data_IF_425055070483
#
_entry.id   IF_425055070483
#
_cell.length_a   1.000
_cell.length_b   1.000
_cell.length_c   1.000
_cell.angle_alpha   90.00
_cell.angle_beta   90.00
_cell.angle_gamma   90.00
#
_symmetry.space_group_name_H-M   'P 1'
#
loop_
_entity.id
_entity.type
_entity.pdbx_description
1 polymer ?
#
# COMPACT_ATOMS: atom_id res chain seq x y z
N UNK A 1 15.11 19.60 -3.02
CA UNK A 1 13.83 18.41 -2.97
C UNK A 1 14.31 17.41 -1.37
N UNK A 2 13.43 16.96 -0.83
CA UNK A 2 13.76 16.25 1.00
C UNK A 2 14.26 14.62 0.24
N UNK A 3 15.37 14.50 1.30
CA UNK A 3 15.73 13.32 0.55
C UNK A 3 14.57 12.09 1.56
N UNK A 4 14.25 11.50 1.21
CA UNK A 4 13.84 10.19 1.74
C UNK A 4 14.30 8.75 1.91
N UNK A 5 15.03 8.07 3.33
CA UNK A 5 14.91 6.84 3.42
C UNK A 5 13.98 5.58 3.24
N UNK A 6 14.72 4.65 3.04
CA UNK A 6 13.56 3.42 3.37
C UNK A 6 13.61 2.62 4.60
N UNK A 7 12.90 1.96 5.01
CA UNK A 7 12.78 1.24 6.44
C UNK A 7 13.67 -0.47 6.33
N UNK A 8 13.53 -0.83 4.71
CA UNK A 8 13.67 -2.14 4.74
C UNK A 8 15.25 -2.35 4.57
N UNK A 9 15.98 -2.53 5.66
CA UNK A 9 17.59 -2.94 5.39
C UNK A 9 18.21 -3.98 4.93
N UNK A 10 19.20 -4.04 5.02
CA UNK A 10 19.77 -4.86 3.74
C UNK A 10 19.96 -4.69 2.42
N UNK A 11 19.49 -3.59 1.96
CA UNK A 11 18.77 -4.15 0.76
C UNK A 11 20.30 -4.34 -0.65
N UNK A 12 20.14 -5.22 -0.88
CA UNK A 12 21.26 -5.74 -1.66
C UNK A 12 20.61 -5.13 -3.53
N UNK A 13 21.60 -4.64 -4.17
CA UNK A 13 21.04 -3.79 -5.49
C UNK A 13 21.25 -4.71 -6.62
N UNK A 14 21.37 -6.13 -6.38
CA UNK A 14 21.49 -7.48 -7.19
C UNK A 14 20.23 -7.96 -7.46
N UNK A 15 20.02 -8.48 -5.68
CA UNK A 15 18.25 -8.90 -5.91
C UNK A 15 17.35 -8.35 -5.30
N UNK A 16 17.46 -6.82 -5.14
CA UNK A 16 16.15 -6.35 -4.57
C UNK A 16 15.87 -5.25 -5.75
N UNK A 17 14.89 -4.74 -6.09
CA UNK A 17 14.24 -3.90 -6.59
C UNK A 17 13.19 -3.00 -5.71
N UNK A 18 13.36 -1.62 -5.83
CA UNK A 18 12.47 -0.44 -4.71
C UNK A 18 11.94 0.04 -5.45
N UNK A 19 10.52 0.99 -4.70
CA UNK A 19 9.76 1.54 -5.13
C UNK A 19 9.03 2.53 -4.31
N UNK A 20 8.79 3.82 -4.31
CA UNK A 20 8.04 4.37 -3.49
C UNK A 20 7.25 5.82 -3.89
N UNK A 21 6.10 5.89 -3.38
CA UNK A 21 5.27 7.08 -3.51
C UNK A 21 5.34 7.96 -1.95
N UNK A 22 5.48 9.26 -2.59
CA UNK A 22 5.69 10.49 -1.47
C UNK A 22 4.50 11.30 -1.40
N UNK A 23 4.37 12.01 -0.38
CA UNK A 23 3.30 13.06 -0.09
C UNK A 23 1.57 12.43 -1.13
N UNK A 24 1.15 11.53 -0.85
CA UNK A 24 0.23 11.12 -1.61
C UNK A 24 -1.18 10.89 -0.53
N UNK A 25 -2.10 12.22 -1.13
CA UNK A 25 -3.26 12.45 -0.50
C UNK A 25 -4.34 11.03 -0.55
N UNK A 26 -3.89 9.82 0.81
CA UNK A 26 -4.68 8.54 0.61
C UNK A 26 -4.99 8.50 2.19
N UNK A 27 -5.94 7.32 2.99
CA UNK A 27 -5.72 7.25 4.14
C UNK A 27 -4.61 6.43 4.55
N UNK A 28 -3.93 6.58 5.68
CA UNK A 28 -2.57 6.06 5.77
C UNK A 28 -3.04 4.62 6.30
N UNK A 29 -4.69 4.81 7.08
CA UNK A 29 -5.26 3.25 7.92
C UNK A 29 -5.74 2.30 6.77
N UNK A 30 -6.20 2.88 5.35
CA UNK A 30 -6.59 1.98 4.11
C UNK A 30 -5.25 1.44 3.56
N UNK A 31 -3.77 2.42 3.17
CA UNK A 31 -3.29 2.31 2.69
C UNK A 31 -2.05 1.02 3.75
N UNK A 32 -1.94 0.80 5.53
CA UNK A 32 -1.15 -0.23 6.09
C UNK A 32 -2.16 -1.54 5.68
N UNK A 33 -3.75 -1.78 5.93
CA UNK A 33 -4.00 -2.71 5.09
C UNK A 33 -4.06 -3.14 3.80
N UNK A 34 -3.70 -2.06 3.19
CA UNK A 34 -3.66 -2.61 1.39
C UNK A 34 -2.04 -3.96 1.75
N UNK A 35 -1.16 -2.72 2.02
CA UNK A 35 0.28 -3.03 2.27
C UNK A 35 0.71 -4.76 3.12
N UNK A 36 -0.62 -5.11 3.97
CA UNK A 36 -0.30 -6.51 4.89
C UNK A 36 -0.69 -7.34 3.59
N UNK A 37 -1.86 -7.10 2.96
CA UNK A 37 -2.80 -7.64 2.25
C UNK A 37 -1.70 -8.18 0.88
N UNK A 38 -0.92 -7.16 0.07
CA UNK A 38 0.07 -7.46 -0.48
C UNK A 38 1.33 -8.16 -0.21
N UNK A 39 1.69 -7.93 0.91
CA UNK A 39 3.41 -8.58 1.29
C UNK A 39 3.16 -9.69 1.24
N UNK A 40 4.47 -10.44 0.66
CA UNK A 40 4.46 -12.06 -0.06
C UNK A 40 3.72 -12.43 -0.91
N UNK A 41 3.34 -11.43 -2.01
CA UNK A 41 2.56 -11.72 -3.33
C UNK A 41 3.52 -11.93 -4.43
N UNK A 42 3.57 -12.57 -5.58
CA UNK A 42 3.53 -12.16 -6.77
C UNK A 42 3.50 -10.90 -7.33
N UNK A 43 3.80 -10.07 -8.02
CA UNK A 43 3.33 -8.87 -8.95
C UNK A 43 2.18 -9.53 -9.08
N UNK A 44 2.10 -10.04 -10.64
CA UNK A 44 1.31 -10.47 -11.10
C UNK A 44 -0.53 -10.44 -10.48
N UNK A 45 -0.37 -11.36 -8.79
CA UNK A 45 -1.44 -11.53 -8.17
C UNK A 45 -2.11 -10.09 -7.50
N UNK A 46 -0.57 -9.23 -7.03
CA UNK A 46 -1.01 -8.16 -6.03
C UNK A 46 -1.84 -7.16 -7.25
N UNK A 47 -1.34 -7.39 -8.53
CA UNK A 47 -2.46 -6.22 -9.62
C UNK A 47 -3.60 -7.02 -9.30
N UNK A 48 -3.87 -7.44 -9.63
CA UNK A 48 -5.54 -8.46 -9.79
C UNK A 48 -6.00 -8.44 -8.49
N UNK A 49 -5.60 -8.43 -7.55
CA UNK A 49 -5.98 -8.06 -6.06
C UNK A 49 -6.33 -7.35 -6.28
N UNK A 50 -5.52 -5.78 -6.78
CA UNK A 50 -5.99 -4.35 -6.42
C UNK A 50 -6.75 -4.17 -7.34
N UNK A 51 -7.24 -4.54 -8.69
CA UNK A 51 -8.11 -4.23 -9.68
C UNK A 51 -8.92 -4.89 -8.98
N UNK A 52 -9.20 -5.83 -8.56
CA UNK A 52 -10.46 -6.59 -7.62
C UNK A 52 -10.99 -5.99 -6.79
N UNK A 53 -10.39 -5.47 -5.84
CA UNK A 53 -10.91 -4.03 -5.28
C UNK A 53 -11.35 -3.10 -5.32
N UNK A 54 -10.65 -2.55 -6.43
CA UNK A 54 -11.44 -1.34 -7.08
C UNK A 54 -12.92 -1.55 -8.14
N UNK A 55 -12.62 -2.70 -8.95
CA UNK A 55 -14.04 -3.53 -9.14
C UNK A 55 -15.18 -3.75 -7.80
N UNK A 56 -15.09 -3.40 -6.67
CA UNK A 56 -15.63 -4.62 -5.54
C UNK A 56 -15.87 -5.74 -5.18
N UNK A 57 -15.14 -6.71 -6.21
CA UNK A 57 -15.42 -8.14 -6.33
C UNK A 57 -14.57 -8.66 -5.05
N UNK A 58 -13.44 -8.43 -4.09
CA UNK A 58 -12.93 -8.63 -3.56
C UNK A 58 -12.37 -7.97 -2.42
N UNK A 59 -12.53 -8.15 -1.24
CA UNK A 59 -12.43 -6.92 -0.03
C UNK A 59 -11.03 -7.04 0.49
N UNK A 60 -10.38 -6.15 0.83
CA UNK A 60 -9.23 -5.83 1.92
C UNK A 60 -9.36 -6.08 2.88
N UNK A 61 -9.05 -6.89 3.77
CA UNK A 61 -8.74 -7.75 5.33
C UNK A 61 -8.27 -6.29 5.77
N UNK A 62 -9.23 -5.42 6.86
CA UNK A 62 -9.23 -5.14 7.67
C UNK A 62 -8.54 -5.33 8.81
N UNK A 63 -7.15 -5.53 9.33
CA UNK A 63 -6.88 -6.12 10.72
C UNK A 63 -6.46 -5.44 11.73
N UNK A 64 -5.92 -4.08 11.48
CA UNK A 64 -5.64 -3.63 12.88
C UNK A 64 -6.81 -2.54 12.83
N UNK A 65 -7.35 -2.03 11.71
CA UNK A 65 -7.96 -1.00 11.92
C UNK A 65 -9.57 -1.32 11.61
N UNK A 66 -9.93 -2.27 12.07
CA UNK A 66 -11.28 -2.69 12.24
C UNK A 66 -12.47 -2.72 12.96
N UNK A 67 -12.59 -1.59 13.71
CA UNK A 67 -13.50 -0.82 14.78
C UNK A 67 -14.59 -0.48 13.64
N UNK A 68 -15.92 -0.79 13.92
CA UNK A 68 -16.66 -0.29 13.24
C UNK A 68 -16.54 -0.72 11.66
N UNK A 69 -16.08 -1.68 11.13
CA UNK A 69 -16.09 -2.33 9.53
C UNK A 69 -17.20 -3.26 9.81
N UNK A 70 -17.99 -3.39 8.68
CA UNK A 70 -18.53 -4.25 7.73
C UNK A 70 -18.04 -5.17 7.87
N UNK A 71 -18.74 -6.95 8.19
CA UNK A 71 -18.65 -8.09 8.13
C UNK A 71 -18.22 -8.21 6.47
N UNK A 72 -17.96 -9.15 5.66
CA UNK A 72 -17.66 -9.33 4.42
C UNK A 72 -17.09 -10.91 4.17
N UNK A 73 -17.90 -11.71 3.25
CA UNK A 73 -17.74 -12.73 2.63
C UNK A 73 -16.62 -13.12 1.95
N UNK A 74 -16.63 -12.34 0.98
CA UNK A 74 -15.35 -12.08 -0.03
C UNK A 74 -14.45 -10.98 0.45
N UNK A 75 -13.53 -12.05 1.46
CA UNK A 75 -12.62 -11.47 1.89
C UNK A 75 -11.51 -13.35 2.00
N UNK A 76 -10.39 -12.98 0.94
CA UNK A 76 -9.87 -14.37 0.33
C UNK A 76 -9.39 -15.20 1.99
N UNK A 77 -8.55 -14.28 2.75
CA UNK A 77 -8.36 -14.99 3.93
C UNK A 77 -9.65 -15.28 5.21
N UNK A 78 -10.39 -15.32 4.66
CA UNK A 78 -11.83 -15.64 5.44
C UNK A 78 -11.76 -14.51 6.54
N UNK A 79 -11.27 -13.72 7.02
CA UNK A 79 -11.35 -12.86 7.66
C UNK A 79 -12.30 -11.97 7.68
N UNK A 80 -13.43 -11.77 9.15
CA UNK A 80 -14.51 -11.11 8.75
C UNK A 80 -14.61 -9.62 8.36
N UNK A 81 -13.95 -8.79 8.58
CA UNK A 81 -13.82 -7.56 8.15
C UNK A 81 -13.06 -6.73 7.04
N UNK A 82 -13.66 -5.98 6.11
CA UNK A 82 -13.11 -5.34 5.27
C UNK A 82 -14.13 -4.54 4.47
N UNK A 83 -13.29 -3.74 3.66
CA UNK A 83 -13.32 -2.50 3.02
C UNK A 83 -12.96 -2.54 1.61
N UNK A 84 -13.17 -1.97 0.69
CA UNK A 84 -12.65 -1.72 -0.99
C UNK A 84 -12.37 -0.17 -1.04
N UNK A 85 -11.31 0.39 -0.81
CA UNK A 85 -10.24 1.31 -0.20
C UNK A 85 -9.86 1.71 -1.99
N UNK A 86 -11.03 2.03 -2.73
CA UNK A 86 -10.51 1.97 -4.19
C UNK A 86 -9.33 2.95 -4.40
N UNK A 87 -9.44 4.36 -3.85
CA UNK A 87 -8.30 5.77 -4.20
C UNK A 87 -7.51 5.21 -3.63
N UNK A 88 -7.17 4.32 -2.67
CA UNK A 88 -5.64 3.93 -2.18
C UNK A 88 -4.81 3.20 -3.33
N UNK A 89 -6.25 2.06 -3.38
CA UNK A 89 -5.48 0.98 -4.48
C UNK A 89 -5.40 1.53 -5.70
N UNK A 90 -5.66 2.16 -6.44
CA UNK A 90 -5.17 3.14 -7.67
C UNK A 90 -4.18 3.74 -7.37
N UNK A 91 -3.25 4.20 -6.29
CA UNK A 91 -1.94 4.41 -6.11
C UNK A 91 -1.43 3.72 -5.63
N UNK A 92 -1.50 2.22 -5.65
CA UNK A 92 -0.59 1.09 -5.45
C UNK A 92 -0.25 0.50 -6.46
N UNK A 93 -1.43 0.53 -7.63
CA UNK A 93 -1.53 -0.02 -8.85
C UNK A 93 -0.13 0.95 -9.45
N UNK A 94 -0.23 2.53 -9.23
CA UNK A 94 0.63 3.08 -9.91
C UNK A 94 2.06 2.86 -9.35
N UNK A 95 2.07 2.28 -8.26
CA UNK A 95 3.74 2.16 -7.58
C UNK A 95 3.96 0.68 -7.81
N UNK A 96 2.98 -0.06 -8.14
CA UNK A 96 3.48 -1.49 -8.78
C UNK A 96 4.32 -1.34 -10.55
N UNK A 97 3.36 -0.29 -11.51
CA UNK A 97 3.80 0.06 -12.39
C UNK A 97 5.13 0.55 -12.20
N UNK A 98 5.39 1.45 -11.40
CA UNK A 98 6.66 1.68 -11.23
C UNK A 98 7.95 0.94 -10.82
N UNK A 99 7.50 -0.25 -9.93
CA UNK A 99 8.20 -1.16 -9.68
C UNK A 99 8.78 -2.12 -10.57
N UNK A 100 7.93 -2.22 -11.31
CA UNK A 100 7.85 -3.38 -12.84
C UNK A 100 8.93 -2.67 -13.49
N UNK A 101 8.79 -1.53 -13.76
CA UNK A 101 9.68 -0.59 -14.77
C UNK A 101 10.92 -0.63 -14.15
N UNK A 102 11.28 -0.53 -13.09
CA UNK A 102 12.64 -0.57 -12.33
C UNK A 102 13.01 -1.82 -12.24
N UNK A 103 12.39 -2.89 -12.19
CA UNK A 103 12.80 -4.65 -12.34
C UNK A 103 13.31 -4.70 -13.74
N UNK A 104 12.59 -4.06 -14.78
CA UNK A 104 13.08 -4.73 -16.30
C UNK A 104 14.17 -3.95 -16.61
N UNK A 105 14.01 -2.37 -16.09
CA UNK A 105 16.05 -1.86 -16.30
C UNK A 105 16.64 -2.22 -15.70
N UNK A 106 16.35 -3.02 -14.94
CA UNK A 106 17.64 -4.20 -13.57
C UNK A 106 17.69 -5.21 -14.60
N UNK A 107 17.10 -5.80 -15.48
CA UNK A 107 16.82 -6.84 -16.10
C UNK A 107 16.32 -8.39 -15.29
N UNK A 108 15.62 -8.03 -14.19
CA UNK A 108 15.02 -8.63 -12.98
C UNK A 108 13.91 -9.59 -14.19
N UNK A 109 13.89 -10.87 -13.89
CA UNK A 109 12.89 -11.74 -14.66
C UNK A 109 11.50 -11.29 -13.34
N UNK A 110 10.37 -10.54 -14.14
CA UNK A 110 9.12 -10.43 -13.77
C UNK A 110 8.25 -11.03 -13.24
N UNK A 111 8.18 -12.38 -13.69
CA UNK A 111 7.51 -13.48 -13.25
C UNK A 111 7.82 -14.17 -11.58
N UNK A 112 9.05 -13.80 -11.95
CA UNK A 112 9.88 -14.21 -10.42
C UNK A 112 9.70 -13.14 -9.00
N UNK A 113 9.15 -12.56 -9.74
CA UNK A 113 9.46 -11.23 -8.76
C UNK A 113 8.49 -11.16 -7.55
N UNK A 114 8.77 -10.99 -6.32
CA UNK A 114 7.84 -11.52 -5.04
C UNK A 114 7.96 -10.14 -4.42
N UNK A 115 6.58 -9.29 -3.66
CA UNK A 115 7.19 -8.11 -2.85
C UNK A 115 7.21 -8.68 -1.53
N UNK A 116 8.88 -8.31 -0.90
CA UNK A 116 9.08 -8.91 0.69
C UNK A 116 8.93 -7.64 1.04
N UNK A 117 8.18 -6.56 1.13
CA UNK A 117 8.28 -5.38 2.05
C UNK A 117 7.36 -4.33 1.37
N UNK A 118 6.59 -4.48 2.20
CA UNK A 118 5.13 -3.37 1.72
C UNK A 118 5.23 -2.27 3.45
N UNK A 119 5.67 -0.90 3.06
CA UNK A 119 5.65 -0.43 4.10
C UNK A 119 5.03 0.88 4.02
N UNK A 120 4.72 1.39 4.97
CA UNK A 120 3.62 2.62 4.90
C UNK A 120 4.09 3.63 6.32
N UNK A 121 4.50 4.93 5.89
CA UNK A 121 4.38 5.77 6.71
C UNK A 121 3.43 7.11 6.32
N UNK A 122 3.20 7.68 7.57
CA UNK A 122 2.92 8.92 7.79
C UNK A 122 3.56 10.12 7.70
N UNK A 123 2.71 11.14 6.36
CA UNK A 123 3.93 11.98 6.04
C UNK A 123 3.20 13.38 6.76
N UNK A 124 3.37 14.65 5.99
CA UNK A 124 2.93 15.61 6.55
C UNK A 124 1.49 16.01 6.93
N UNK A 125 1.14 16.57 7.86
CA UNK A 125 -0.15 16.75 8.25
C UNK A 125 -0.74 18.00 7.61
N UNK A 126 -1.42 18.03 6.54
CA UNK A 126 -2.09 19.63 6.64
C UNK A 126 -3.36 19.59 7.64
N UNK A 127 -2.55 20.85 8.43
CA UNK A 127 -3.59 21.54 8.96
C UNK A 127 -4.83 22.42 8.96
N UNK A 128 -6.27 22.48 8.92
CA UNK A 128 -7.34 23.26 8.61
C UNK A 128 -7.96 23.08 9.92
N UNK A 129 -9.17 24.58 9.60
CA UNK A 129 -10.00 24.73 10.81
C UNK A 129 -11.29 24.38 10.43
N UNK A 130 -12.38 23.90 11.42
CA UNK A 130 -13.56 23.65 11.26
C UNK A 130 -14.09 24.73 11.94
N UNK A 131 -15.32 24.94 11.92
CA UNK A 131 -15.98 25.77 12.75
C UNK A 131 -16.78 25.05 13.67
N UNK A 132 -17.10 25.23 14.57
CA UNK A 132 -18.13 24.43 15.90
C UNK A 132 -18.95 25.09 16.28
N UNK A 133 -20.11 24.63 16.76
CA UNK A 133 -21.07 25.53 17.38
C UNK A 133 -20.43 26.39 18.87
N UNK A 134 -21.09 27.82 18.95
CA UNK A 134 -20.64 28.73 20.06
C UNK A 134 -19.40 29.11 19.77
N UNK A 135 -19.34 29.66 18.90
CA UNK A 135 -18.26 30.24 18.13
C UNK A 135 -16.72 29.79 18.29
N UNK A 136 -16.96 28.32 18.44
CA UNK A 136 -15.52 27.46 18.54
C UNK A 136 -14.86 26.89 17.51
N UNK A 137 -13.98 26.92 17.31
CA UNK A 137 -12.74 25.84 16.00
C UNK A 137 -12.42 25.02 16.39
N UNK A 138 -12.46 23.76 15.66
CA UNK A 138 -11.63 22.74 16.04
C UNK A 138 -10.79 22.26 14.46
N UNK A 139 -9.60 21.89 15.10
CA UNK A 139 -8.69 21.61 14.12
C UNK A 139 -9.10 20.30 13.14
N UNK A 140 -8.76 20.60 11.65
CA UNK A 140 -9.11 19.08 11.18
C UNK A 140 -7.86 18.85 9.84
N UNK A 141 -7.25 17.67 10.64
CA UNK A 141 -6.19 17.08 9.82
C UNK A 141 -6.12 16.56 8.60
N UNK A 142 -5.57 16.56 7.72
CA UNK A 142 -5.55 15.80 6.25
C UNK A 142 -4.04 15.03 6.37
N UNK A 143 -3.91 13.86 6.39
CA UNK A 143 -2.47 12.86 6.96
C UNK A 143 -1.82 12.53 5.77
N UNK A 144 -1.24 13.26 4.68
CA UNK A 144 -0.52 12.71 3.52
C UNK A 144 0.45 11.17 3.84
N UNK A 145 0.31 10.19 2.83
CA UNK A 145 1.43 9.48 3.05
C UNK A 145 2.34 8.89 2.12
N UNK A 146 3.48 8.30 2.55
CA UNK A 146 4.62 7.28 2.18
C UNK A 146 4.26 6.28 2.27
N UNK A 147 4.57 5.42 0.67
CA UNK A 147 4.74 3.86 0.73
C UNK A 147 5.55 3.64 0.08
N UNK A 148 6.31 2.37 0.17
CA UNK A 148 7.40 2.19 0.01
C UNK A 148 7.25 0.61 0.02
N UNK A 149 7.41 -0.47 -1.51
CA UNK A 149 7.80 -1.45 -1.72
C UNK A 149 8.58 -1.83 -2.03
N UNK A 150 9.25 -3.01 -1.39
CA UNK A 150 10.62 -3.96 -1.87
C UNK A 150 10.30 -5.15 -2.64
N UNK A 151 10.57 -5.91 -3.90
CA UNK A 151 10.57 -6.67 -4.11
C UNK A 151 11.56 -7.43 -4.55
N UNK A 152 11.67 -8.95 -4.83
CA UNK A 152 13.03 -9.75 -4.68
C UNK A 152 12.77 -11.06 -5.65
N UNK A 153 13.63 -11.52 -6.77
CA UNK A 153 13.41 -12.14 -6.95
C UNK A 153 13.51 -13.56 -6.56
N UNK A 154 12.26 -14.49 -6.23
CA UNK A 154 12.25 -15.66 -5.89
C UNK A 154 12.97 -16.74 -6.21
N UNK A 155 13.99 -17.00 -5.38
CA UNK A 155 14.55 -18.87 -5.95
C UNK A 155 13.92 -19.58 -5.86
N UNK A 156 14.30 -20.75 -6.85
CA UNK A 156 13.63 -21.61 -7.34
C UNK A 156 13.80 -22.12 -6.03
N UNK A 157 12.81 -22.87 -5.12
CA UNK A 157 12.80 -23.91 -4.08
C UNK A 157 13.12 -25.17 -4.67
N UNK A 158 14.43 -25.76 -4.37
CA UNK A 158 14.93 -27.24 -4.44
C UNK A 158 13.91 -27.85 -3.54
#
# INVERSE_FOLDING_TARGET
MPHFSYAFQNYDKTKHVRASIREKDISHKHSREISVAIKGMSIEKAREFLENVIARKEAVPYRRYNMEVAHRSNIRDGFFAGRFPEKAAGEFLKLLDNLESNAEYRGMDLDRLRIVSAAVHKGTKLQRFQPRAMGRSSPKYDTLVHVELVAQEAREKE
#
